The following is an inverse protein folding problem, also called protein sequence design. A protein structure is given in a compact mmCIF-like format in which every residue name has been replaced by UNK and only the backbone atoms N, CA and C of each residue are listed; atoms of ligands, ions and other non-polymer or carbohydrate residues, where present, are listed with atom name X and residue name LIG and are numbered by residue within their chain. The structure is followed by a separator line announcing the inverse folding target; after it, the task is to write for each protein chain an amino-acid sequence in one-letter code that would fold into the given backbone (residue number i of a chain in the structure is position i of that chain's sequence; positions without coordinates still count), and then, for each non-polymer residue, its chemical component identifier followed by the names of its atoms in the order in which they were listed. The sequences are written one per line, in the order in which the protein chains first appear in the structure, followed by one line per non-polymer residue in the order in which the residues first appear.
data_IF_471753243816
#
_entry.id   IF_471753243816
#
_cell.length_a   1.000
_cell.length_b   1.000
_cell.length_c   1.000
_cell.angle_alpha   90.00
_cell.angle_beta   90.00
_cell.angle_gamma   90.00
#
_symmetry.space_group_name_H-M   'P 1'
#
loop_
_entity.id
_entity.type
_entity.pdbx_description
1 polymer ?
#
# COMPACT_ATOMS: atom_id res chain seq x y z
N UNK A 1 48.10 -7.91 -6.48
CA UNK A 1 47.53 -6.66 -5.82
C UNK A 1 46.25 -6.29 -6.17
N UNK A 2 45.57 -6.07 -4.96
CA UNK A 2 44.24 -5.59 -5.37
C UNK A 2 43.80 -4.27 -5.84
N UNK A 3 42.70 -3.98 -6.32
CA UNK A 3 42.65 -3.65 -7.93
C UNK A 3 42.44 -1.96 -6.86
N UNK A 4 41.62 -2.16 -5.99
CA UNK A 4 41.92 -0.78 -5.09
C UNK A 4 43.28 0.34 -4.70
N UNK A 5 43.75 -0.65 -3.69
CA UNK A 5 45.04 -0.62 -3.75
C UNK A 5 45.76 -0.09 -4.41
N UNK A 6 46.09 -0.88 -5.87
CA UNK A 6 46.50 -0.25 -7.19
C UNK A 6 45.87 0.83 -7.43
N UNK A 7 44.77 1.18 -7.57
CA UNK A 7 44.12 2.81 -7.79
C UNK A 7 44.37 3.62 -6.97
N UNK A 8 44.80 3.62 -5.68
CA UNK A 8 44.79 4.62 -4.47
C UNK A 8 46.63 5.14 -4.57
N UNK A 9 47.85 3.56 -5.39
CA UNK A 9 48.83 4.11 -5.28
C UNK A 9 49.40 4.46 -6.55
N UNK A 10 48.31 4.37 -7.76
CA UNK A 10 48.52 5.21 -8.57
C UNK A 10 47.96 7.04 -8.73
N UNK A 11 47.18 6.85 -7.88
CA UNK A 11 46.44 8.51 -7.89
C UNK A 11 47.57 9.11 -6.73
N UNK A 12 47.68 8.84 -5.50
CA UNK A 12 49.22 9.20 -4.69
C UNK A 12 50.52 9.85 -5.63
N UNK A 13 50.70 9.03 -6.39
CA UNK A 13 51.72 9.20 -7.26
C UNK A 13 51.72 10.38 -8.03
N UNK A 14 50.12 10.57 -9.13
CA UNK A 14 49.56 11.46 -9.70
C UNK A 14 49.38 13.27 -9.07
N UNK A 15 49.52 12.71 -7.83
CA UNK A 15 49.11 13.90 -6.64
C UNK A 15 50.20 14.67 -6.34
N UNK A 16 51.45 13.66 -6.29
CA UNK A 16 52.88 14.13 -5.76
C UNK A 16 53.75 14.44 -7.46
N UNK A 17 53.32 14.31 -8.26
CA UNK A 17 54.24 14.67 -9.51
C UNK A 17 53.82 15.73 -10.73
N UNK A 18 55.04 16.43 -11.23
CA UNK A 18 53.95 16.90 -12.26
C UNK A 18 53.44 16.09 -13.90
N UNK A 19 52.30 16.18 -13.86
CA UNK A 19 50.94 15.40 -14.50
C UNK A 19 50.91 16.67 -16.16
N UNK A 20 52.01 15.86 -17.22
CA UNK A 20 51.34 16.89 -18.40
C UNK A 20 50.45 15.93 -19.19
N UNK A 21 49.15 16.46 -19.63
CA UNK A 21 48.27 16.11 -20.59
C UNK A 21 48.03 16.30 -21.71
N UNK A 22 48.68 15.59 -22.64
CA UNK A 22 48.68 15.57 -24.30
C UNK A 22 47.63 14.74 -24.75
N UNK A 23 46.63 15.46 -25.29
CA UNK A 23 45.53 15.04 -26.17
C UNK A 23 44.98 13.46 -25.11
N UNK A 24 45.14 12.35 -25.64
CA UNK A 24 44.95 11.12 -24.98
C UNK A 24 46.06 10.35 -23.93
N UNK A 25 47.08 11.14 -23.86
CA UNK A 25 47.95 10.81 -23.31
C UNK A 25 48.31 11.68 -22.01
N UNK A 26 48.27 10.62 -20.62
CA UNK A 26 48.85 11.25 -19.41
C UNK A 26 50.41 10.73 -19.56
N UNK A 27 51.13 12.25 -19.26
CA UNK A 27 52.81 11.42 -18.95
C UNK A 27 53.32 12.29 -17.70
N UNK A 28 53.40 11.37 -16.59
CA UNK A 28 54.28 11.96 -14.90
C UNK A 28 55.58 11.71 -15.45
N UNK A 29 56.32 12.70 -14.73
CA UNK A 29 57.83 13.02 -14.82
C UNK A 29 57.42 12.91 -13.07
N UNK A 30 58.52 11.52 -12.90
CA UNK A 30 58.94 10.97 -11.51
C UNK A 30 60.17 11.59 -10.84
N UNK A 31 59.97 12.17 -9.98
CA UNK A 31 61.51 13.04 -9.25
C UNK A 31 61.46 12.38 -8.08
N UNK A 32 62.42 12.46 -7.50
CA UNK A 32 62.94 11.83 -5.99
C UNK A 32 62.81 10.08 -5.92
N UNK A 33 62.43 9.58 -4.57
CA UNK A 33 61.77 8.50 -4.47
C UNK A 33 61.14 7.59 -5.77
N UNK A 34 60.61 8.26 -6.25
CA UNK A 34 59.15 7.73 -7.35
C UNK A 34 59.78 7.35 -8.73
N UNK A 35 61.59 7.82 -8.64
CA UNK A 35 61.99 7.64 -10.03
C UNK A 35 62.34 5.85 -10.52
N UNK A 36 62.60 5.04 -9.12
CA UNK A 36 62.75 3.68 -9.02
C UNK A 36 61.55 2.84 -8.73
N UNK A 37 60.28 3.56 -8.79
CA UNK A 37 59.31 2.34 -8.90
C UNK A 37 58.30 2.60 -10.22
N UNK A 38 59.19 2.53 -11.70
CA UNK A 38 58.66 2.61 -12.58
C UNK A 38 57.91 0.97 -12.45
N UNK A 39 58.65 0.20 -12.47
CA UNK A 39 58.06 -1.27 -12.77
C UNK A 39 56.48 -1.43 -11.57
N UNK A 40 56.66 -1.01 -10.52
CA UNK A 40 55.13 -0.82 -9.72
C UNK A 40 54.44 -0.12 -10.04
N UNK A 41 54.86 0.91 -10.83
CA UNK A 41 53.62 1.68 -11.23
C UNK A 41 52.93 0.82 -12.38
N UNK A 42 53.71 0.19 -13.21
CA UNK A 42 53.57 -0.51 -14.38
C UNK A 42 52.54 -1.90 -14.15
N UNK A 43 52.94 -2.53 -12.80
CA UNK A 43 51.96 -3.44 -12.14
C UNK A 43 50.79 -3.03 -11.46
N UNK A 44 51.01 -2.08 -11.05
CA UNK A 44 49.79 -1.13 -10.73
C UNK A 44 48.77 -0.80 -11.92
N UNK A 45 49.10 0.19 -12.66
CA UNK A 45 48.01 0.09 -14.06
C UNK A 45 47.77 -0.68 -14.94
N UNK A 46 48.28 -2.29 -14.70
CA UNK A 46 47.85 -3.20 -15.22
C UNK A 46 46.59 -3.79 -13.84
N UNK A 47 47.02 -3.94 -12.95
CA UNK A 47 46.07 -3.97 -12.07
C UNK A 47 44.61 -3.43 -11.91
N UNK A 48 44.83 -2.38 -12.75
CA UNK A 48 43.84 -1.09 -12.66
C UNK A 48 42.79 -1.41 -14.11
N UNK A 49 43.69 -2.23 -14.76
CA UNK A 49 42.85 -2.68 -15.92
C UNK A 49 43.30 -1.89 -17.38
N UNK A 50 44.89 -1.59 -17.55
CA UNK A 50 45.60 -0.95 -18.29
C UNK A 50 46.54 -2.17 -19.36
N UNK A 51 45.62 -2.56 -20.89
CA UNK A 51 46.24 -3.28 -21.27
C UNK A 51 47.61 -2.91 -22.13
N UNK A 52 47.35 -1.37 -22.83
CA UNK A 52 48.38 -0.89 -23.92
C UNK A 52 50.01 -1.44 -23.74
N UNK A 53 50.74 -1.70 -24.18
CA UNK A 53 51.70 -1.75 -24.21
C UNK A 53 52.82 -0.46 -24.47
N UNK A 54 53.20 0.00 -23.27
CA UNK A 54 54.28 1.28 -22.62
C UNK A 54 54.78 1.12 -23.95
N UNK A 55 55.12 1.68 -25.36
CA UNK A 55 56.08 2.14 -25.57
C UNK A 55 56.96 2.71 -25.05
N UNK A 56 58.22 2.61 -24.55
CA UNK A 56 58.91 3.47 -23.47
C UNK A 56 59.14 5.10 -24.29
N UNK A 57 59.23 6.14 -23.63
CA UNK A 57 59.53 7.01 -24.11
C UNK A 57 61.11 7.10 -24.30
N UNK A 58 62.16 6.44 -24.81
CA UNK A 58 63.32 5.82 -24.55
C UNK A 58 63.74 5.25 -23.34
N UNK A 59 64.19 4.49 -23.33
CA UNK A 59 65.51 4.14 -22.21
C UNK A 59 66.01 5.30 -21.46
N UNK A 60 65.90 5.84 -20.24
CA UNK A 60 66.88 6.63 -19.53
C UNK A 60 66.03 8.36 -19.12
N UNK A 61 64.89 8.18 -19.46
CA UNK A 61 63.85 9.28 -18.96
C UNK A 61 63.18 8.96 -17.58
N UNK A 62 62.81 9.77 -16.46
CA UNK A 62 61.65 8.76 -15.76
C UNK A 62 60.41 9.52 -15.69
N UNK A 63 60.15 9.61 -17.23
CA UNK A 63 58.80 9.54 -17.60
C UNK A 63 57.77 8.27 -17.84
N UNK A 64 56.60 8.77 -17.07
CA UNK A 64 55.77 7.41 -17.35
C UNK A 64 54.77 7.90 -18.12
N UNK A 65 54.65 7.52 -18.94
CA UNK A 65 52.99 8.20 -20.15
C UNK A 65 52.52 6.94 -20.40
N UNK A 66 50.68 7.14 -20.41
CA UNK A 66 49.57 5.82 -20.49
C UNK A 66 48.73 6.77 -20.75
N UNK A 67 47.91 5.59 -22.09
CA UNK A 67 46.69 6.29 -22.59
C UNK A 67 45.21 6.66 -22.17
N UNK A 68 44.78 7.82 -22.48
CA UNK A 68 42.84 7.08 -21.76
C UNK A 68 42.22 6.75 -22.44
N UNK A 69 42.57 6.63 -23.49
CA UNK A 69 41.77 5.74 -24.71
C UNK A 69 40.90 4.31 -24.24
N UNK A 70 39.82 3.90 -24.59
CA UNK A 70 39.24 3.23 -24.40
C UNK A 70 40.11 1.86 -25.14
N UNK A 71 40.42 1.98 -26.05
CA UNK A 71 41.31 0.88 -26.64
C UNK A 71 42.64 0.33 -25.75
N UNK A 72 42.92 1.46 -24.89
CA UNK A 72 43.86 0.98 -24.01
C UNK A 72 43.74 0.08 -22.37
N UNK A 73 42.71 0.46 -22.37
CA UNK A 73 42.14 -0.30 -20.97
C UNK A 73 40.93 -1.78 -21.43
N UNK A 74 40.99 -2.45 -20.24
CA UNK A 74 39.76 -3.89 -20.35
C UNK A 74 38.84 -3.42 -20.35
N UNK A 75 38.34 -3.66 -21.13
CA UNK A 75 36.62 -3.46 -21.17
C UNK A 75 35.94 -2.21 -21.70
N UNK A 76 37.46 -1.49 -22.25
CA UNK A 76 37.07 -0.24 -22.58
C UNK A 76 37.06 0.35 -21.26
N UNK A 77 37.33 0.36 -20.13
CA UNK A 77 36.74 1.19 -19.13
C UNK A 77 37.96 1.59 -18.64
N UNK A 78 38.57 3.12 -18.93
CA UNK A 78 39.50 4.02 -18.30
C UNK A 78 39.03 4.37 -16.87
N UNK A 79 39.29 4.48 -16.08
CA UNK A 79 39.15 5.02 -14.63
C UNK A 79 39.85 6.85 -14.70
N UNK A 80 40.03 6.81 -15.70
CA UNK A 80 40.54 8.77 -15.78
C UNK A 80 40.17 9.02 -16.50
N UNK A 81 39.85 10.44 -15.88
CA UNK A 81 39.22 11.49 -17.01
C UNK A 81 39.42 12.96 -16.79
N UNK A 82 39.81 13.78 -17.78
CA UNK A 82 40.42 14.84 -17.61
C UNK A 82 39.67 15.94 -17.23
N UNK A 83 38.32 15.87 -16.98
CA UNK A 83 37.36 16.52 -16.65
C UNK A 83 36.11 16.29 -16.16
N UNK A 84 34.74 16.74 -15.47
CA UNK A 84 34.00 16.23 -14.80
C UNK A 84 32.42 16.21 -16.02
N UNK A 85 33.48 16.90 -16.85
CA UNK A 85 32.72 17.15 -17.84
C UNK A 85 32.78 15.34 -18.61
N UNK A 86 33.73 14.73 -19.14
CA UNK A 86 34.67 13.65 -19.64
C UNK A 86 33.76 12.60 -18.51
N UNK A 87 33.84 12.70 -17.27
CA UNK A 87 32.84 11.51 -16.50
C UNK A 87 31.56 11.79 -16.35
N UNK A 88 30.78 13.12 -17.00
CA UNK A 88 29.63 13.46 -17.21
C UNK A 88 28.96 12.52 -18.51
N UNK A 89 29.96 12.31 -19.57
CA UNK A 89 29.71 12.07 -20.68
C UNK A 89 29.59 9.88 -20.53
N UNK A 90 30.53 9.89 -20.20
CA UNK A 90 30.59 8.05 -19.83
C UNK A 90 29.06 8.34 -18.28
N UNK A 91 29.09 8.43 -17.45
CA UNK A 91 27.86 8.50 -16.68
C UNK A 91 26.57 8.55 -17.67
N UNK A 92 26.32 9.53 -18.50
CA UNK A 92 25.63 9.61 -19.34
C UNK A 92 25.05 8.67 -20.16
N UNK A 93 26.25 8.13 -20.56
CA UNK A 93 25.74 7.22 -21.57
C UNK A 93 25.77 5.48 -20.90
N UNK A 94 26.54 5.03 -20.00
CA UNK A 94 26.29 3.64 -19.43
C UNK A 94 25.20 4.11 -18.24
N UNK A 95 24.77 5.13 -17.37
CA UNK A 95 23.63 5.44 -16.77
C UNK A 95 24.22 4.66 -15.04
N UNK A 96 24.99 4.83 -15.14
CA UNK A 96 26.02 4.53 -13.73
C UNK A 96 27.15 5.03 -13.39
N UNK A 97 27.58 5.48 -12.29
CA UNK A 97 28.79 5.93 -12.29
C UNK A 97 30.16 4.70 -11.94
N UNK A 98 30.98 4.95 -12.23
CA UNK A 98 32.00 4.02 -12.13
C UNK A 98 32.32 3.81 -10.90
N UNK A 99 32.80 2.26 -10.73
CA UNK A 99 33.43 1.89 -9.35
C UNK A 99 34.40 2.58 -9.07
N UNK A 100 35.54 3.09 -9.77
CA UNK A 100 36.62 3.73 -9.77
C UNK A 100 36.89 4.38 -10.39
N UNK A 101 37.37 5.84 -10.34
CA UNK A 101 37.28 7.44 -10.74
C UNK A 101 38.39 7.95 -10.75
N UNK A 102 38.86 8.57 -10.96
CA UNK A 102 40.12 9.52 -11.14
C UNK A 102 40.16 11.12 -12.17
N UNK A 103 39.52 12.33 -11.79
CA UNK A 103 39.92 13.59 -12.29
C UNK A 103 40.96 14.35 -12.13
N UNK A 104 41.68 14.14 -14.04
CA UNK A 104 43.25 14.79 -13.60
C UNK A 104 43.45 16.16 -13.38
N UNK A 105 42.43 17.11 -13.67
CA UNK A 105 42.66 18.58 -14.16
C UNK A 105 42.19 19.10 -12.64
N UNK A 106 41.86 18.59 -11.67
CA UNK A 106 41.52 18.98 -10.37
C UNK A 106 42.75 19.22 -9.45
N UNK A 107 43.61 18.70 -9.54
CA UNK A 107 44.65 18.91 -8.80
C UNK A 107 44.44 18.26 -6.76
N UNK A 108 42.69 17.97 -7.32
CA UNK A 108 42.78 17.37 -5.74
C UNK A 108 41.92 16.02 -6.03
N UNK A 109 42.47 15.07 -4.98
CA UNK A 109 41.48 13.79 -4.82
C UNK A 109 39.78 14.38 -4.64
N UNK A 110 39.03 13.62 -5.28
CA UNK A 110 37.80 14.22 -5.42
C UNK A 110 37.45 15.13 -4.50
N UNK A 111 37.51 16.39 -5.12
CA UNK A 111 37.60 17.51 -4.11
C UNK A 111 35.94 18.44 -4.23
N UNK A 112 35.73 17.57 -5.02
CA UNK A 112 33.94 18.21 -5.34
C UNK A 112 33.10 17.10 -5.36
N UNK A 113 32.95 16.66 -3.82
CA UNK A 113 32.23 15.79 -3.43
C UNK A 113 30.82 16.14 -3.63
N UNK A 114 30.29 17.67 -3.55
CA UNK A 114 29.33 17.81 -4.06
C UNK A 114 28.60 17.56 -5.01
N UNK A 115 29.92 17.98 -6.22
CA UNK A 115 29.67 17.91 -7.66
C UNK A 115 28.99 16.06 -8.19
N UNK A 116 30.09 15.37 -7.36
CA UNK A 116 29.60 13.92 -7.44
C UNK A 116 28.20 13.23 -7.18
N UNK A 117 27.91 14.21 -6.01
CA UNK A 117 26.65 13.73 -5.01
C UNK A 117 25.35 14.44 -6.34
N UNK A 118 25.46 15.46 -6.96
CA UNK A 118 24.46 15.69 -7.48
C UNK A 118 23.99 14.97 -8.81
N UNK A 119 25.32 13.93 -9.29
CA UNK A 119 25.24 13.88 -10.31
C UNK A 119 24.66 11.80 -9.89
N UNK A 120 25.42 11.14 -8.58
CA UNK A 120 24.83 10.21 -8.24
C UNK A 120 22.85 10.96 -7.53
N UNK A 121 22.10 12.10 -7.20
CA UNK A 121 21.12 11.89 -6.78
C UNK A 121 20.52 12.28 -8.19
N UNK A 122 20.90 12.51 -9.47
CA UNK A 122 20.16 12.43 -10.89
C UNK A 122 20.24 11.11 -11.06
N UNK A 123 21.31 10.14 -11.19
CA UNK A 123 21.44 8.85 -11.56
C UNK A 123 20.09 8.01 -10.72
N UNK A 124 19.87 8.20 -9.53
CA UNK A 124 18.67 7.91 -8.49
C UNK A 124 17.64 8.53 -8.96
N UNK A 125 17.13 9.38 -9.41
CA UNK A 125 15.76 10.23 -9.64
C UNK A 125 15.68 9.29 -11.30
N UNK A 126 16.47 9.20 -11.76
CA UNK A 126 16.30 8.45 -13.27
C UNK A 126 15.98 6.95 -12.86
N UNK A 127 16.45 6.19 -12.13
CA UNK A 127 15.81 4.78 -11.88
C UNK A 127 14.75 5.03 -11.21
N UNK A 128 14.24 5.99 -9.67
CA UNK A 128 13.07 6.09 -9.41
C UNK A 128 11.70 6.42 -10.60
N UNK A 129 12.18 7.24 -11.81
CA UNK A 129 11.31 7.17 -12.38
C UNK A 129 10.96 6.20 -13.08
N UNK A 130 12.36 5.61 -14.09
CA UNK A 130 12.36 4.35 -14.62
C UNK A 130 11.25 3.10 -14.11
N UNK A 131 11.27 3.05 -12.76
CA UNK A 131 10.75 2.10 -11.63
C UNK A 131 9.10 2.27 -11.75
N UNK A 132 9.06 4.00 -11.51
CA UNK A 132 7.43 3.90 -11.80
C UNK A 132 7.07 4.37 -13.36
N UNK A 133 7.65 3.90 -14.06
CA UNK A 133 7.03 4.52 -15.56
C UNK A 133 6.05 3.72 -16.03
N UNK A 134 5.05 3.78 -16.73
CA UNK A 134 4.35 2.60 -17.68
C UNK A 134 5.20 1.95 -18.83
N UNK A 135 5.77 3.01 -19.61
CA UNK A 135 6.58 3.01 -21.10
C UNK A 135 7.40 3.73 -21.14
N UNK A 136 8.79 3.50 -21.64
CA UNK A 136 9.64 4.25 -22.58
C UNK A 136 9.54 4.80 -23.80
N UNK A 137 9.72 6.04 -24.33
CA UNK A 137 9.68 6.73 -25.61
C UNK A 137 10.74 7.66 -25.58
N UNK A 138 11.60 7.38 -26.65
CA UNK A 138 12.88 7.72 -26.95
C UNK A 138 13.74 8.23 -25.67
N UNK A 139 13.74 9.82 -24.97
CA UNK A 139 14.19 10.11 -23.99
C UNK A 139 13.03 10.42 -22.98
N UNK A 140 11.88 10.06 -23.47
CA UNK A 140 10.95 10.46 -22.56
C UNK A 140 10.40 9.05 -21.38
N UNK A 141 10.27 9.27 -20.45
CA UNK A 141 9.40 8.53 -19.65
C UNK A 141 8.21 8.82 -19.52
N UNK A 142 7.00 8.01 -19.28
CA UNK A 142 5.37 8.15 -19.88
C UNK A 142 4.97 7.20 -18.43
N UNK A 143 4.45 7.92 -18.02
CA UNK A 143 3.28 7.89 -17.03
C UNK A 143 1.82 7.65 -16.89
N UNK A 144 1.13 6.65 -16.56
CA UNK A 144 -0.08 6.98 -16.83
C UNK A 144 -1.04 6.95 -15.29
N UNK A 145 -1.49 7.65 -15.13
CA UNK A 145 -2.63 7.60 -13.57
C UNK A 145 -3.80 7.73 -14.37
N UNK A 146 -4.82 7.08 -13.73
CA UNK A 146 -6.29 6.49 -14.12
C UNK A 146 -6.70 7.37 -13.73
N UNK A 147 -8.08 8.31 -14.15
CA UNK A 147 -8.92 8.75 -13.50
C UNK A 147 -10.59 8.71 -14.19
N UNK A 148 -11.34 9.41 -13.36
CA UNK A 148 -13.03 9.65 -14.13
C UNK A 148 -13.05 10.05 -15.32
N UNK A 149 -12.09 10.27 -15.81
CA UNK A 149 -12.04 11.17 -17.49
C UNK A 149 -11.35 10.20 -18.19
N UNK A 150 -10.90 8.96 -18.10
CA UNK A 150 -9.77 8.18 -19.03
C UNK A 150 -8.51 8.13 -18.67
N UNK A 151 -8.05 8.89 -17.95
CA UNK A 151 -6.81 8.79 -17.31
C UNK A 151 -5.52 10.36 -17.72
N UNK A 152 -4.83 10.49 -17.01
CA UNK A 152 -4.00 11.54 -17.85
C UNK A 152 -2.31 11.31 -17.61
N UNK A 153 -1.42 11.30 -18.61
CA UNK A 153 -0.28 10.83 -18.96
C UNK A 153 0.44 12.32 -18.60
N UNK A 154 1.58 12.26 -17.78
CA UNK A 154 2.69 12.64 -17.53
C UNK A 154 3.92 12.26 -18.25
N UNK A 155 4.43 12.42 -19.34
CA UNK A 155 6.09 13.09 -20.05
C UNK A 155 6.94 13.57 -19.18
N UNK A 156 7.88 12.31 -19.00
CA UNK A 156 9.12 13.34 -18.09
C UNK A 156 10.50 13.03 -19.07
N UNK A 157 11.07 14.68 -19.79
CA UNK A 157 12.22 14.04 -19.88
C UNK A 157 13.44 14.16 -19.40
N UNK A 158 14.06 12.84 -19.82
CA UNK A 158 15.11 12.17 -18.71
C UNK A 158 16.57 12.68 -19.40
N UNK A 159 16.55 13.90 -20.02
CA UNK A 159 17.55 14.42 -20.83
C UNK A 159 17.87 15.70 -19.71
N UNK A 160 19.24 15.75 -19.59
CA UNK A 160 19.79 16.96 -18.92
C UNK A 160 20.97 17.19 -19.03
N UNK A 161 21.60 18.60 -18.76
CA UNK A 161 23.43 19.07 -19.32
C UNK A 161 23.27 18.45 -17.90
N UNK A 162 25.26 18.83 -18.05
CA UNK A 162 26.02 18.64 -16.40
C UNK A 162 25.58 20.04 -16.00
N UNK A 163 25.41 21.61 -16.27
CA UNK A 163 25.23 22.69 -15.71
C UNK A 163 24.35 22.35 -15.38
N UNK A 164 22.99 22.17 -15.63
CA UNK A 164 21.58 21.47 -15.40
C UNK A 164 21.83 20.50 -13.83
N UNK A 165 22.18 19.94 -13.72
CA UNK A 165 22.63 18.78 -12.60
C UNK A 165 23.42 19.22 -11.48
N UNK A 166 24.85 20.34 -12.30
CA UNK A 166 25.23 20.98 -10.92
C UNK A 166 24.55 22.45 -10.36
N UNK A 167 23.49 22.64 -11.42
CA UNK A 167 23.28 24.15 -10.82
C UNK A 167 22.05 23.68 -9.87
N UNK A 168 21.83 22.55 -9.64
CA UNK A 168 20.97 21.91 -8.16
C UNK A 168 21.12 22.70 -7.13
N UNK A 169 19.93 22.85 -6.09
CA UNK A 169 20.22 23.41 -4.82
C UNK A 169 19.88 21.69 -3.99
N UNK A 170 20.29 21.83 -2.84
CA UNK A 170 20.41 20.42 -2.13
C UNK A 170 20.46 19.13 -2.22
N UNK A 171 21.55 19.04 -3.22
CA UNK A 171 21.69 17.78 -3.95
C UNK A 171 22.13 16.84 -2.62
N UNK A 172 22.33 16.53 -1.86
CA UNK A 172 22.37 15.52 -0.21
C UNK A 172 20.94 15.26 -0.04
N UNK A 173 19.96 15.98 0.32
CA UNK A 173 18.73 16.10 0.32
C UNK A 173 18.12 15.80 -1.14
N UNK A 174 18.19 15.67 -2.01
CA UNK A 174 17.84 14.70 -3.35
C UNK A 174 17.86 13.85 -3.69
N UNK A 175 19.36 13.55 -3.17
CA UNK A 175 19.90 11.89 -3.23
C UNK A 175 19.00 11.18 -1.91
N UNK A 176 19.37 11.42 -0.65
CA UNK A 176 18.28 10.94 0.20
C UNK A 176 17.01 10.74 0.06
N UNK A 177 15.98 11.39 -0.42
CA UNK A 177 14.48 11.99 -0.65
C UNK A 177 14.95 10.38 -2.08
N UNK A 178 15.44 10.28 -2.90
CA UNK A 178 15.90 9.28 -4.31
C UNK A 178 15.84 7.94 -3.83
N UNK A 179 17.21 7.74 -3.13
CA UNK A 179 17.48 6.77 -1.82
C UNK A 179 15.98 6.13 -1.36
N UNK A 180 15.55 6.94 -0.61
CA UNK A 180 14.29 6.57 0.39
C UNK A 180 13.09 5.99 -0.63
N UNK A 181 12.92 6.50 -2.01
CA UNK A 181 12.17 6.30 -3.03
C UNK A 181 12.04 4.85 -3.73
N UNK A 182 13.71 4.62 -3.91
CA UNK A 182 13.69 3.13 -4.38
C UNK A 182 13.94 1.73 -3.10
N UNK A 183 14.41 2.51 -2.08
CA UNK A 183 14.28 1.34 -1.09
C UNK A 183 12.74 0.83 -0.48
N UNK A 184 11.83 1.94 -0.99
CA UNK A 184 10.05 1.51 -0.38
C UNK A 184 9.59 0.79 -2.38
N UNK A 185 10.45 1.34 -3.52
CA UNK A 185 10.19 0.77 -4.45
C UNK A 185 10.79 -0.50 -4.54
N UNK A 186 11.91 -1.34 -4.18
CA UNK A 186 12.20 -2.31 -4.08
C UNK A 186 12.27 -3.36 -2.82
N UNK A 187 10.51 -3.14 -2.06
CA UNK A 187 10.09 -4.16 -1.05
C UNK A 187 8.96 -4.83 -1.66
N UNK A 188 9.45 -5.73 -2.35
CA UNK A 188 8.29 -6.67 -3.15
C UNK A 188 7.03 -7.27 -2.26
N UNK A 189 6.17 -6.84 -2.42
CA UNK A 189 4.89 -7.62 -1.57
C UNK A 189 3.51 -7.29 -2.21
N UNK A 190 2.35 -7.60 -1.55
CA UNK A 190 0.75 -7.45 -2.22
C UNK A 190 0.57 -5.73 -2.23
N UNK A 191 1.01 -4.85 -1.33
CA UNK A 191 1.36 -4.21 -1.85
C UNK A 191 2.19 -2.73 -2.92
N UNK A 192 2.52 -3.31 -3.47
CA UNK A 192 4.00 -2.59 -4.32
C UNK A 192 3.27 -2.24 -5.78
N UNK A 193 2.09 -2.93 -6.27
CA UNK A 193 1.44 -1.87 -7.06
C UNK A 193 1.10 -0.48 -6.86
N UNK A 194 -0.28 -0.64 -5.67
CA UNK A 194 -0.35 0.38 -5.15
C UNK A 194 0.71 1.42 -4.39
N UNK A 195 1.68 1.32 -4.09
CA UNK A 195 2.84 2.13 -3.62
C UNK A 195 3.17 2.87 -4.79
N UNK A 196 3.31 2.13 -5.75
CA UNK A 196 3.52 3.08 -7.27
C UNK A 196 2.88 3.65 -8.19
N UNK A 197 1.48 3.15 -7.79
CA UNK A 197 0.02 3.66 -8.26
C UNK A 197 -0.10 5.34 -7.33
N UNK A 198 0.06 5.17 -5.91
CA UNK A 198 0.36 6.53 -5.25
C UNK A 198 1.67 7.56 -5.69
N UNK A 199 2.50 6.34 -5.94
CA UNK A 199 3.89 7.78 -6.13
C UNK A 199 3.82 8.51 -7.50
N UNK A 200 2.82 7.55 -8.70
CA UNK A 200 2.61 7.90 -9.93
C UNK A 200 1.30 9.52 -9.60
N UNK A 201 0.27 9.27 -9.02
CA UNK A 201 -0.52 10.10 -8.25
C UNK A 201 0.14 11.36 -7.87
N UNK A 202 0.85 11.19 -6.85
CA UNK A 202 1.85 12.08 -6.47
C UNK A 202 2.87 13.21 -7.29
N UNK A 203 3.51 12.17 -8.21
CA UNK A 203 4.13 12.87 -9.21
C UNK A 203 3.36 13.86 -10.26
N UNK A 204 2.57 13.75 -10.47
CA UNK A 204 1.19 13.98 -11.50
C UNK A 204 1.10 15.25 -10.85
N UNK A 205 0.52 15.17 -9.60
CA UNK A 205 -0.06 16.33 -8.56
C UNK A 205 1.53 17.54 -8.78
N UNK A 206 2.64 17.05 -8.47
CA UNK A 206 3.63 17.55 -8.46
C UNK A 206 4.34 18.66 -10.14
N UNK A 207 3.96 18.17 -11.26
CA UNK A 207 4.69 18.27 -11.94
C UNK A 207 3.59 18.02 -13.86
N UNK A 208 2.31 17.87 -13.15
CA UNK A 208 0.84 17.72 -13.87
C UNK A 208 0.61 19.17 -14.74
N UNK A 209 0.81 20.36 -14.07
CA UNK A 209 0.56 21.64 -14.64
C UNK A 209 1.60 22.69 -15.30
N UNK A 210 3.22 21.52 -15.10
CA UNK A 210 4.26 22.21 -15.39
C UNK A 210 4.49 22.14 -16.81
N UNK A 211 4.84 23.17 -17.69
CA UNK A 211 5.65 23.76 -18.92
C UNK A 211 6.49 22.91 -19.25
N UNK A 212 7.61 22.28 -17.85
CA UNK A 212 8.94 22.06 -18.32
C UNK A 212 9.22 20.80 -17.57
N UNK A 213 8.11 19.73 -17.77
CA UNK A 213 8.11 18.35 -17.56
C UNK A 213 9.35 17.42 -17.77
N UNK A 214 10.77 17.98 -17.09
CA UNK A 214 11.73 17.18 -17.35
C UNK A 214 12.22 16.46 -15.74
N UNK A 215 13.61 16.02 -15.83
CA UNK A 215 13.76 15.47 -14.88
C UNK A 215 14.43 16.50 -13.54
N UNK A 216 14.98 17.54 -14.12
CA UNK A 216 15.91 18.31 -13.30
C UNK A 216 14.37 19.09 -12.50
N UNK A 217 13.60 19.31 -13.12
CA UNK A 217 12.47 19.99 -12.45
C UNK A 217 11.38 19.36 -11.20
N UNK A 218 11.70 18.01 -11.44
CA UNK A 218 11.69 16.92 -10.80
C UNK A 218 12.72 16.80 -9.61
N UNK A 219 13.61 16.95 -9.97
CA UNK A 219 14.76 16.46 -9.06
C UNK A 219 14.78 17.93 -7.95
N UNK A 220 14.79 19.38 -8.77
CA UNK A 220 14.45 20.45 -7.28
C UNK A 220 12.80 20.18 -6.55
N UNK A 221 11.98 19.88 -7.00
CA UNK A 221 11.10 19.43 -6.50
C UNK A 221 11.06 18.39 -5.34
N UNK A 222 11.81 17.43 -5.14
CA UNK A 222 12.04 16.16 -4.13
C UNK A 222 11.47 16.14 -3.31
N UNK A 223 11.94 17.18 -2.54
CA UNK A 223 11.07 17.08 -1.09
C UNK A 223 9.89 17.46 -1.09
N UNK A 224 9.00 18.17 -1.64
CA UNK A 224 7.59 18.20 -2.14
C UNK A 224 6.73 17.08 -2.76
N UNK A 225 7.79 16.75 -3.61
CA UNK A 225 7.37 15.40 -4.28
C UNK A 225 7.47 14.50 -3.06
N UNK A 226 7.97 14.07 -1.80
CA UNK A 226 8.04 13.43 -1.19
C UNK A 226 7.34 13.20 -0.12
N UNK A 227 6.98 15.04 0.40
CA UNK A 227 5.67 15.02 1.19
C UNK A 227 4.51 14.80 0.94
N UNK A 228 3.97 15.30 -0.69
CA UNK A 228 3.12 14.54 -1.20
C UNK A 228 2.16 13.21 -1.37
N UNK A 229 3.84 12.07 -1.40
CA UNK A 229 3.80 10.62 -1.95
C UNK A 229 3.24 10.22 0.23
N UNK A 230 3.96 10.90 0.86
CA UNK A 230 3.59 10.52 1.95
C UNK A 230 1.92 10.87 2.65
N UNK A 231 1.54 12.28 2.41
CA UNK A 231 0.15 12.56 2.44
C UNK A 231 -0.69 11.92 1.62
N UNK A 232 0.01 11.49 0.66
CA UNK A 232 -1.57 10.64 -0.15
C UNK A 232 -1.52 8.94 0.44
N UNK A 233 0.16 8.51 0.44
CA UNK A 233 0.06 7.21 1.31
C UNK A 233 -0.69 6.72 2.68
N UNK A 234 -0.87 8.02 3.46
CA UNK A 234 -1.60 8.29 4.83
C UNK A 234 -2.73 8.35 4.41
N UNK A 235 -3.16 9.07 3.61
CA UNK A 235 -4.63 9.34 2.91
C UNK A 235 -5.19 8.04 2.64
N UNK A 236 -4.43 7.00 1.66
CA UNK A 236 -4.58 5.47 1.23
C UNK A 236 -5.02 4.68 2.58
N UNK A 237 -4.34 5.06 3.50
CA UNK A 237 -3.80 3.88 4.98
C UNK A 237 -5.25 4.38 5.51
N UNK A 238 -5.78 5.29 6.37
CA UNK A 238 -6.74 5.77 6.66
C UNK A 238 -8.32 5.07 5.56
N UNK A 239 -8.28 5.79 4.33
CA UNK A 239 -9.41 4.49 3.38
C UNK A 239 -9.56 3.61 3.83
N UNK A 240 -8.35 2.77 3.95
CA UNK A 240 -8.39 1.37 3.97
C UNK A 240 -9.22 1.11 5.38
N UNK A 241 -8.22 1.50 6.33
CA UNK A 241 -9.25 1.54 7.68
C UNK A 241 -10.69 1.74 8.22
N UNK A 242 -10.57 2.96 7.13
CA UNK A 242 -12.71 3.52 7.13
C UNK A 242 -13.21 1.74 6.29
N UNK A 243 -12.55 1.77 5.29
CA UNK A 243 -13.45 0.39 4.09
C UNK A 243 -13.69 -0.62 5.27
N UNK A 244 -12.25 -1.61 5.76
CA UNK A 244 -11.88 -2.08 6.29
C UNK A 244 -13.14 -2.05 7.95
N UNK A 245 -13.67 -1.12 8.48
CA UNK A 245 -14.78 -0.91 9.33
C UNK A 245 -15.85 -0.81 8.93
N UNK A 246 -16.48 -0.62 7.51
CA UNK A 246 -17.22 -0.32 6.92
C UNK A 246 -17.89 -1.89 6.32
N UNK A 247 -16.79 -2.69 5.72
CA UNK A 247 -17.11 -3.93 5.83
C UNK A 247 -17.22 -4.82 6.81
N UNK A 248 -16.62 -4.94 7.82
CA UNK A 248 -17.20 -5.39 9.55
C UNK A 248 -18.64 -4.89 9.90
N UNK A 249 -18.60 -3.76 9.86
CA UNK A 249 -20.33 -3.60 9.73
C UNK A 249 -21.47 -4.32 9.36
N UNK A 250 -21.01 -4.07 7.94
CA UNK A 250 -22.07 -5.04 7.34
C UNK A 250 -21.92 -6.33 7.50
N UNK A 251 -20.80 -6.96 7.65
CA UNK A 251 -20.57 -8.36 8.08
C UNK A 251 -21.91 -8.58 9.66
N UNK A 252 -21.50 -7.58 10.52
CA UNK A 252 -22.17 -7.53 11.64
C UNK A 252 -23.89 -7.15 11.58
N UNK A 253 -24.21 -6.49 10.46
CA UNK A 253 -26.05 -6.30 9.93
C UNK A 253 -26.45 -7.17 9.44
N UNK A 254 -25.27 -8.16 8.48
CA UNK A 254 -25.93 -9.59 8.21
C UNK A 254 -26.17 -10.48 9.23
N UNK A 255 -24.95 -10.95 10.02
CA UNK A 255 -25.54 -11.48 11.24
C UNK A 255 -26.61 -11.45 12.16
N UNK A 256 -26.50 -10.40 13.33
CA UNK A 256 -27.75 -10.03 12.92
C UNK A 256 -29.42 -9.80 12.47
N UNK A 257 -29.39 -9.77 11.16
CA UNK A 257 -30.34 -9.74 10.44
C UNK A 257 -31.03 -11.15 10.50
N UNK A 258 -29.74 -12.59 9.68
CA UNK A 258 -30.10 -13.73 9.72
C UNK A 258 -30.83 -14.18 11.86
N UNK A 259 -29.89 -14.17 12.24
CA UNK A 259 -30.25 -14.25 13.56
C UNK A 259 -31.93 -13.81 14.21
N UNK A 260 -32.16 -12.73 13.92
CA UNK A 260 -33.34 -11.58 13.70
C UNK A 260 -34.24 -13.06 13.37
N UNK A 261 -33.88 -13.24 11.71
CA UNK A 261 -34.86 -13.87 11.16
C UNK A 261 -35.33 -15.44 11.69
N UNK A 262 -34.32 -15.81 12.30
CA UNK A 262 -34.24 -17.49 12.86
C UNK A 262 -35.10 -17.28 14.11
N UNK A 263 -35.25 -16.17 15.08
CA UNK A 263 -36.07 -16.07 16.22
C UNK A 263 -37.28 -15.71 15.13
N UNK A 264 -37.32 -15.22 14.71
CA UNK A 264 -38.99 -14.87 13.78
C UNK A 264 -39.55 -16.15 13.39
N UNK A 265 -38.88 -16.87 12.55
CA UNK A 265 -39.03 -18.24 11.98
C UNK A 265 -39.68 -19.45 13.28
N UNK A 266 -38.43 -19.26 14.34
CA UNK A 266 -38.69 -20.28 15.30
C UNK A 266 -40.03 -19.95 16.42
N UNK A 267 -40.39 -19.10 16.02
CA UNK A 267 -41.48 -18.32 17.15
C UNK A 267 -42.81 -18.55 15.79
N UNK A 268 -42.85 -18.11 14.68
CA UNK A 268 -43.86 -18.57 13.95
C UNK A 268 -44.41 -19.87 13.46
N UNK A 269 -43.54 -20.66 13.79
CA UNK A 269 -43.39 -22.40 13.46
C UNK A 269 -43.92 -22.65 14.87
N UNK A 270 -43.27 -22.18 15.96
CA UNK A 270 -44.37 -22.64 17.45
C UNK A 270 -45.51 -22.50 17.28
N UNK A 271 -46.06 -20.66 16.76
CA UNK A 271 -47.28 -20.59 16.76
C UNK A 271 -48.42 -21.19 16.26
N UNK A 272 -47.56 -21.65 14.74
CA UNK A 272 -48.80 -22.59 13.87
C UNK A 272 -48.81 -23.92 14.28
N UNK A 273 -47.60 -23.97 15.49
CA UNK A 273 -48.05 -25.73 16.27
C UNK A 273 -49.05 -25.58 17.36
N UNK A 274 -49.83 -24.07 17.35
CA UNK A 274 -51.01 -23.97 18.34
C UNK A 274 -52.26 -24.50 17.67
N UNK A 275 -52.42 -23.74 16.59
CA UNK A 275 -53.82 -23.91 15.55
C UNK A 275 -53.98 -25.62 15.20
N UNK A 276 -52.83 -26.06 14.94
CA UNK A 276 -52.35 -27.41 14.56
C UNK A 276 -52.62 -28.39 15.80
N UNK A 277 -52.13 -27.99 16.78
CA UNK A 277 -52.78 -28.61 18.11
C UNK A 277 -54.31 -28.84 18.27
N UNK A 278 -54.99 -27.62 18.28
CA UNK A 278 -56.24 -27.12 18.43
C UNK A 278 -57.28 -27.99 17.52
N UNK A 279 -56.47 -28.08 16.47
CA UNK A 279 -57.60 -28.52 14.86
C UNK A 279 -57.35 -30.42 15.64
N UNK A 280 -56.32 -30.95 15.89
CA UNK A 280 -56.06 -32.24 16.35
C UNK A 280 -56.70 -32.72 18.04
N UNK A 281 -56.95 -31.46 18.49
CA UNK A 281 -57.86 -31.86 20.02
C UNK A 281 -59.18 -31.57 19.14
N UNK A 282 -59.83 -30.72 18.72
CA UNK A 282 -61.41 -30.57 18.08
C UNK A 282 -61.76 -32.00 16.77
N UNK A 283 -60.84 -32.74 16.14
CA UNK A 283 -60.82 -33.67 16.04
C UNK A 283 -61.61 -34.75 16.52
N UNK A 284 -60.81 -35.08 17.81
CA UNK A 284 -60.76 -35.50 19.37
C UNK A 284 -62.15 -35.31 20.09
N UNK A 285 -62.63 -33.95 19.54
CA UNK A 285 -63.91 -34.06 20.26
C UNK A 285 -64.90 -34.27 19.47
N UNK A 286 -65.55 -35.30 19.15
CA UNK A 286 -66.37 -36.40 19.00
C UNK A 286 -66.69 -36.91 20.30
N UNK A 287 -65.84 -36.90 21.06
CA UNK A 287 -66.12 -37.33 22.63
C UNK A 287 -67.07 -36.45 23.29
N UNK A 288 -68.04 -37.20 24.31
CA UNK A 288 -69.39 -37.10 24.38
C UNK A 288 -69.72 -36.76 26.09
N UNK A 289 -68.48 -37.30 26.61
CA UNK A 289 -68.51 -36.66 28.32
C UNK A 289 -67.42 -35.20 28.84
N UNK A 290 -68.04 -34.36 29.61
CA UNK A 290 -67.50 -33.79 30.61
C UNK A 290 -66.09 -33.56 30.86
N UNK A 291 -65.79 -35.61 31.51
CA UNK A 291 -64.31 -35.51 31.41
C UNK A 291 -63.30 -35.64 30.19
N UNK A 292 -63.88 -35.80 29.15
CA UNK A 292 -63.24 -35.39 27.80
C UNK A 292 -62.74 -34.44 27.73
N UNK A 293 -64.10 -33.22 27.58
CA UNK A 293 -63.85 -31.80 27.22
C UNK A 293 -62.97 -31.31 28.27
N UNK A 294 -62.95 -31.39 29.53
CA UNK A 294 -62.18 -30.97 30.52
C UNK A 294 -60.86 -31.08 30.45
N UNK A 295 -60.61 -32.67 29.93
CA UNK A 295 -58.93 -32.94 29.57
C UNK A 295 -58.69 -32.41 28.33
N UNK A 296 -59.33 -32.07 27.42
CA UNK A 296 -59.22 -31.25 26.15
C UNK A 296 -58.87 -30.23 26.38
N UNK A 297 -59.20 -29.12 27.59
CA UNK A 297 -59.16 -27.86 27.88
C UNK A 297 -57.92 -27.76 28.18
N UNK A 298 -57.77 -28.86 29.44
CA UNK A 298 -55.91 -28.75 29.91
C UNK A 298 -55.02 -28.52 29.47
N UNK A 299 -55.10 -29.78 27.94
CA UNK A 299 -54.28 -30.15 26.78
C UNK A 299 -54.27 -28.42 26.30
N UNK A 300 -55.39 -28.09 25.89
CA UNK A 300 -54.88 -26.14 25.39
C UNK A 300 -54.16 -25.50 26.53
N UNK A 301 -54.34 -25.46 27.46
CA UNK A 301 -53.62 -24.62 29.18
C UNK A 301 -52.12 -24.89 28.48
N UNK A 302 -52.09 -26.15 28.54
CA UNK A 302 -50.57 -26.73 28.36
C UNK A 302 -49.72 -26.00 27.41
N UNK A 303 -50.42 -26.29 26.25
CA UNK A 303 -49.65 -25.93 24.92
C UNK A 303 -49.59 -24.50 25.19
N UNK A 304 -50.58 -23.67 25.37
CA UNK A 304 -50.61 -22.18 25.32
C UNK A 304 -49.49 -21.61 26.34
N UNK A 305 -49.13 -22.49 27.20
CA UNK A 305 -47.99 -22.10 28.82
C UNK A 305 -46.66 -22.23 27.97
N UNK A 306 -46.70 -23.69 27.36
CA UNK A 306 -45.45 -23.86 27.05
C UNK A 306 -44.96 -22.90 25.87
N UNK A 307 -45.80 -22.70 25.18
CA UNK A 307 -45.86 -21.48 23.96
C UNK A 307 -45.50 -20.24 24.28
N UNK A 308 -45.84 -19.70 25.62
CA UNK A 308 -46.06 -18.69 26.11
C UNK A 308 -44.48 -18.38 26.87
N UNK A 309 -43.81 -19.58 27.14
CA UNK A 309 -42.57 -20.01 27.74
C UNK A 309 -41.17 -19.45 26.77
N UNK A 310 -41.95 -20.00 25.86
CA UNK A 310 -40.80 -20.13 24.31
C UNK A 310 -40.79 -18.47 24.19
N UNK A 311 -42.31 -17.94 23.91
CA UNK A 311 -42.24 -16.67 23.47
C UNK A 311 -41.28 -15.77 24.78
N UNK A 312 -41.55 -16.16 25.68
CA UNK A 312 -40.74 -15.09 26.89
C UNK A 312 -39.21 -14.86 27.07
N UNK A 313 -38.89 -16.42 26.85
CA UNK A 313 -37.32 -16.49 26.70
C UNK A 313 -36.95 -15.62 25.04
N UNK A 314 -37.73 -16.15 23.58
CA UNK A 314 -37.19 -15.57 23.00
C UNK A 314 -37.22 -13.55 22.98
N UNK A 315 -37.94 -12.94 23.47
CA UNK A 315 -38.25 -11.64 24.01
C UNK A 315 -37.03 -11.12 25.16
N UNK A 316 -36.57 -12.03 26.14
CA UNK A 316 -35.44 -12.00 26.74
C UNK A 316 -34.11 -11.88 25.61
N UNK A 317 -34.50 -12.56 24.26
CA UNK A 317 -33.27 -12.97 23.44
C UNK A 317 -32.88 -11.75 23.10
N UNK A 318 -34.26 -10.80 22.73
CA UNK A 318 -34.38 -9.66 21.90
C UNK A 318 -33.52 -8.28 22.41
N UNK A 319 -34.37 -8.46 23.50
CA UNK A 319 -33.44 -7.19 24.85
C UNK A 319 -31.98 -7.39 24.72
N UNK A 320 -31.53 -8.91 25.06
CA UNK A 320 -29.96 -8.64 24.89
C UNK A 320 -29.84 -8.79 23.74
N UNK A 321 -30.05 -9.00 22.43
CA UNK A 321 -29.69 -8.69 21.44
C UNK A 321 -29.43 -7.21 20.66
N UNK A 322 -30.82 -6.35 21.26
CA UNK A 322 -30.61 -4.75 21.55
C UNK A 322 -29.72 -4.51 22.14
N UNK A 323 -29.20 -4.66 23.45
CA UNK A 323 -27.81 -4.51 24.06
C UNK A 323 -26.92 -4.69 23.70
N UNK A 324 -26.43 -5.94 23.01
CA UNK A 324 -25.28 -6.36 22.63
C UNK A 324 -25.07 -5.49 21.08
N UNK A 325 -25.92 -5.39 20.70
CA UNK A 325 -25.94 -4.24 18.74
C UNK A 325 -25.33 -2.82 19.50
N UNK A 326 -26.16 -1.91 20.83
CA UNK A 326 -25.77 -1.04 21.38
C UNK A 326 -24.02 -0.93 21.76
N UNK A 327 -23.81 -1.95 22.52
CA UNK A 327 -22.68 -2.15 23.12
C UNK A 327 -21.22 -2.18 21.94
N UNK A 328 -21.89 -2.93 20.60
CA UNK A 328 -20.83 -3.18 19.27
C UNK A 328 -21.09 -2.23 18.52
N UNK A 329 -22.15 -1.06 18.07
CA UNK A 329 -22.19 -0.07 17.42
C UNK A 329 -21.54 1.07 18.07
N UNK A 330 -21.70 1.14 19.83
CA UNK A 330 -21.21 2.25 20.36
C UNK A 330 -19.14 2.64 20.21
N UNK A 331 -19.36 1.53 19.77
CA UNK A 331 -17.12 0.92 19.39
C UNK A 331 -17.02 2.02 18.27
N UNK A 332 -17.86 1.80 17.52
CA UNK A 332 -17.48 2.27 15.83
C UNK A 332 -17.79 3.90 16.39
N UNK A 333 -18.99 4.59 16.87
CA UNK A 333 -19.04 5.88 17.45
C UNK A 333 -18.04 6.50 17.98
N UNK A 334 -16.97 6.29 18.61
CA UNK A 334 -15.69 6.46 19.37
C UNK A 334 -14.81 6.84 18.65
N UNK A 335 -14.76 6.73 16.59
CA UNK A 335 -13.35 6.90 15.93
C UNK A 335 -14.01 8.49 15.71
N UNK A 336 -13.64 9.29 16.46
CA UNK A 336 -13.29 10.63 16.28
C UNK A 336 -12.94 11.39 15.41
N UNK A 337 -12.27 11.07 13.96
CA UNK A 337 -11.92 11.30 12.95
C UNK A 337 -12.71 11.11 11.48
N UNK A 338 -13.56 9.87 11.70
CA UNK A 338 -14.01 9.63 10.62
C UNK A 338 -15.56 10.03 10.52
N UNK A 339 -16.02 10.53 10.03
CA UNK A 339 -17.51 11.12 9.98
C UNK A 339 -18.45 10.13 8.87
N UNK A 340 -17.88 9.44 7.99
CA UNK A 340 -18.62 8.06 7.31
C UNK A 340 -18.76 7.16 8.02
N UNK A 341 -17.75 6.12 8.85
CA UNK A 341 -17.94 5.22 9.76
C UNK A 341 -18.79 5.32 11.00
N UNK A 342 -19.22 6.60 11.30
CA UNK A 342 -20.33 7.14 12.08
C UNK A 342 -21.54 7.04 11.63
N UNK A 343 -21.50 7.96 10.68
CA UNK A 343 -22.59 7.83 10.31
C UNK A 343 -23.62 6.51 9.43
N UNK A 344 -22.38 5.57 9.15
CA UNK A 344 -22.87 3.77 8.59
C UNK A 344 -23.27 3.31 9.40
N UNK A 345 -22.37 3.35 10.78
CA UNK A 345 -22.78 2.68 12.36
C UNK A 345 -24.32 3.31 11.73
N UNK A 346 -24.50 4.80 12.96
CA UNK A 346 -25.83 5.33 13.46
C UNK A 346 -26.91 4.26 12.24
N UNK A 347 -26.78 4.52 11.10
CA UNK A 347 -27.98 4.28 10.21
C UNK A 347 -28.21 2.90 10.36
N UNK A 348 -26.87 2.11 10.10
CA UNK A 348 -27.15 0.23 10.33
C UNK A 348 -27.88 0.08 11.54
N UNK A 349 -27.31 0.91 12.77
CA UNK A 349 -27.79 0.26 13.90
C UNK A 349 -29.67 0.88 13.90
N UNK A 350 -29.50 2.26 13.54
CA UNK A 350 -31.29 2.18 13.58
C UNK A 350 -31.91 1.25 12.67
N UNK A 351 -31.92 0.91 11.71
CA UNK A 351 -32.31 -0.02 10.84
C UNK A 351 -32.41 -1.21 11.90
N UNK A 352 -31.07 -1.63 12.19
CA UNK A 352 -31.34 -2.98 12.98
C UNK A 352 -32.34 -3.25 14.24
N UNK A 353 -32.35 -1.99 14.76
CA UNK A 353 -33.30 -1.55 15.90
C UNK A 353 -34.94 -1.66 15.53
N UNK A 354 -35.15 -1.03 14.41
CA UNK A 354 -36.42 -1.21 14.07
C UNK A 354 -36.68 -2.55 13.43
N UNK A 355 -35.83 -2.93 13.07
CA UNK A 355 -36.07 -4.75 12.85
C UNK A 355 -36.31 -5.40 14.04
N UNK A 356 -35.68 -5.57 14.76
CA UNK A 356 -36.13 -5.96 16.10
C UNK A 356 -37.07 -5.83 17.08
N UNK A 357 -37.72 -4.43 16.93
CA UNK A 357 -38.69 -3.89 17.38
C UNK A 357 -40.26 -4.33 16.44
N UNK A 358 -39.71 -4.38 15.28
CA UNK A 358 -40.86 -5.25 14.20
C UNK A 358 -41.07 -6.72 14.81
N UNK A 359 -39.77 -7.14 15.09
CA UNK A 359 -40.03 -8.78 15.39
C UNK A 359 -40.43 -9.07 16.67
N UNK A 360 -40.23 -7.89 17.94
CA UNK A 360 -40.98 -7.68 18.94
C UNK A 360 -42.12 -8.53 18.84
N UNK A 361 -42.75 -7.13 18.15
CA UNK A 361 -44.41 -6.67 18.03
C UNK A 361 -45.34 -7.80 17.05
N UNK A 362 -44.59 -8.81 16.31
CA UNK A 362 -44.74 -9.95 15.90
C UNK A 362 -44.75 -11.10 16.67
N UNK A 363 -43.61 -11.12 17.59
CA UNK A 363 -44.41 -11.98 18.74
C UNK A 363 -45.04 -11.45 19.58
N UNK A 364 -45.53 -10.90 19.85
CA UNK A 364 -46.50 -9.63 21.09
C UNK A 364 -47.59 -10.38 20.19
N UNK A 365 -47.64 -10.14 18.70
CA UNK A 365 -49.28 -10.23 18.16
C UNK A 365 -49.72 -12.07 17.91
N UNK A 366 -48.63 -12.87 17.72
CA UNK A 366 -48.58 -14.36 17.95
C UNK A 366 -49.16 -14.72 19.86
N UNK A 367 -48.52 -13.89 20.38
CA UNK A 367 -49.19 -14.49 21.75
C UNK A 367 -50.59 -13.83 21.98
N UNK A 368 -51.04 -12.61 21.75
CA UNK A 368 -52.25 -12.14 21.81
C UNK A 368 -53.14 -12.79 20.89
N UNK A 369 -52.80 -13.31 19.82
CA UNK A 369 -53.48 -14.73 19.10
C UNK A 369 -53.79 -15.91 19.88
N UNK A 370 -52.69 -16.40 20.28
CA UNK A 370 -53.11 -17.54 21.04
C UNK A 370 -53.68 -17.58 21.99
N UNK A 371 -54.14 -16.63 22.84
CA UNK A 371 -55.05 -16.20 23.99
C UNK A 371 -56.19 -16.15 22.99
N UNK A 372 -56.48 -15.22 22.25
CA UNK A 372 -57.68 -15.48 21.70
C UNK A 372 -58.79 -16.73 21.23
N UNK A 373 -57.39 -17.71 20.65
CA UNK A 373 -57.73 -19.03 20.43
C UNK A 373 -58.05 -19.80 21.43
N UNK A 374 -57.85 -19.73 22.92
CA UNK A 374 -57.74 -20.04 24.11
C UNK A 374 -59.38 -19.85 24.15
N UNK A 375 -60.12 -18.09 24.20
CA UNK A 375 -61.12 -17.59 24.55
C UNK A 375 -62.17 -18.11 23.48
N UNK A 376 -61.99 -18.80 22.06
CA UNK A 376 -62.59 -19.24 21.39
C UNK A 376 -63.02 -20.46 21.29
N UNK A 377 -61.93 -21.58 22.18
CA UNK A 377 -62.10 -22.78 22.61
C UNK A 377 -62.77 -23.10 23.30
N UNK A 378 -62.43 -21.95 24.50
CA UNK A 378 -63.90 -22.27 26.16
C UNK A 378 -64.93 -21.97 25.22
N UNK A 379 -65.05 -20.53 24.97
CA UNK A 379 -66.69 -20.56 24.60
C UNK A 379 -67.18 -21.29 23.77
N UNK A 380 -66.87 -22.50 22.83
CA UNK A 380 -67.23 -23.36 21.48
C UNK A 380 -67.21 -24.49 22.63
N UNK A 381 -66.80 -25.05 23.27
CA UNK A 381 -66.84 -26.11 24.30
C UNK A 381 -68.25 -25.58 25.46
N UNK A 382 -68.33 -24.47 25.79
CA UNK A 382 -69.47 -24.35 26.93
C UNK A 382 -70.47 -24.17 26.00
N UNK A 383 -70.51 -23.49 24.68
CA UNK A 383 -72.22 -23.29 23.78
C UNK A 383 -72.27 -25.30 23.36
N UNK A 384 -71.05 -25.65 23.40
CA UNK A 384 -71.31 -27.34 23.31
C UNK A 384 -71.81 -28.08 24.09
N UNK A 385 -71.88 -27.89 25.03
CA UNK A 385 -72.20 -28.18 26.59
C UNK A 385 -73.45 -28.11 27.23
N UNK A 386 -73.82 -26.77 26.72
CA UNK A 386 -75.35 -26.08 26.87
C UNK A 386 -76.50 -27.09 25.79
N UNK A 387 -75.98 -27.37 24.61
CA UNK A 387 -76.47 -27.45 23.35
C UNK A 387 -76.70 -29.48 23.90
N UNK A 388 -75.85 -30.21 24.61
CA UNK A 388 -75.81 -31.58 24.77
C UNK A 388 -76.82 -31.61 25.93
N UNK A 389 -77.04 -30.63 27.02
CA UNK A 389 -77.46 -30.74 28.10
C UNK A 389 -78.52 -30.23 28.39
N UNK A 390 -79.33 -30.20 26.85
CA UNK A 390 -80.71 -29.67 26.35
C UNK A 390 -81.29 -30.51 25.59
N UNK A 391 -80.69 -31.73 25.13
CA UNK A 391 -81.26 -33.14 24.37
C UNK A 391 -81.40 -34.56 25.47
#
# INVERSE_FOLDING_TARGET
MDKELSFKFIIEILSQSDVDIDGHIVTIELTGENATKINEIKNALTAIGFISVLKSPRVGTNKIGFSLQANAWLDGKCPFYQSIDDLWRDVRNNSSLPEIYYLLNGNDFPSDEKKIVCIESYLEWKNVVAKISNYHVDKDCVIFVPNDSGGKELFINMSCSLKDILGQEGCDTNLKNALEFIKVLSIDDAQSPERVSIMRAALLDILGDDDNKNITSLINRSAKFYKRYNELLDLYTKRFSVNKILNELDQKNLEYTSKINEFVSSSQNKAFTIPGALIAIGGLAKASGFLDSALIFIGLLMVYFITKMSNDVHFESYISLKKNLMDAFSRYAKFDEDVEVKYAADKLSSELYCKIDNAKRRLESINSMAKSMLWIALVYLAIKWIFTASS
#
